data_IF_965989780818
#
_entry.id   IF_965989780818
#
_cell.length_a   1.000
_cell.length_b   1.000
_cell.length_c   1.000
_cell.angle_alpha   90.00
_cell.angle_beta   90.00
_cell.angle_gamma   90.00
#
_symmetry.space_group_name_H-M   'P 1'
#
loop_
_entity.id
_entity.type
_entity.pdbx_description
1 polymer ?
#
# COMPACT_ATOMS: atom_id res chain seq x y z
N UNK A 1 -15.58 -7.42 -10.68
CA UNK A 1 -14.27 -7.61 -9.95
C UNK A 1 -13.15 -7.64 -11.27
N UNK A 2 -12.66 -7.10 -11.22
CA UNK A 2 -11.41 -6.92 -13.06
C UNK A 2 -10.03 -6.97 -12.11
N UNK A 3 -8.86 -7.77 -12.83
CA UNK A 3 -7.86 -8.47 -12.82
C UNK A 3 -6.94 -7.72 -13.81
N UNK A 4 -5.92 -6.88 -13.40
CA UNK A 4 -5.02 -6.24 -14.31
C UNK A 4 -3.72 -6.79 -14.22
N UNK A 5 -3.37 -7.52 -14.71
CA UNK A 5 -1.81 -8.05 -14.48
C UNK A 5 -0.49 -6.87 -15.19
N UNK A 6 -0.09 -5.99 -14.21
CA UNK A 6 0.86 -5.58 -14.68
C UNK A 6 1.68 -4.20 -13.94
N UNK A 7 2.64 -3.92 -13.62
CA UNK A 7 3.65 -3.27 -13.02
C UNK A 7 2.87 -2.13 -12.24
N UNK A 8 2.30 -2.01 -10.97
CA UNK A 8 1.61 -1.16 -10.17
C UNK A 8 2.69 0.03 -10.24
N UNK A 9 3.99 0.35 -10.64
CA UNK A 9 4.75 1.79 -10.66
C UNK A 9 4.58 2.08 -11.93
N UNK A 10 4.21 1.36 -13.02
CA UNK A 10 4.07 1.79 -14.52
C UNK A 10 2.76 2.30 -15.02
N UNK A 11 1.99 1.10 -14.63
CA UNK A 11 0.58 0.88 -15.34
C UNK A 11 -0.41 1.67 -14.35
N UNK A 12 -0.44 2.37 -13.07
CA UNK A 12 -0.97 2.77 -12.68
C UNK A 12 -1.41 4.65 -12.91
N UNK A 13 -0.37 5.59 -14.13
CA UNK A 13 -0.57 6.23 -14.61
C UNK A 13 -1.18 6.35 -15.89
N UNK A 14 -1.68 4.92 -16.31
CA UNK A 14 -2.25 4.64 -17.71
C UNK A 14 -3.75 4.55 -16.96
N UNK A 15 -3.81 3.55 -16.16
CA UNK A 15 -5.46 3.43 -15.93
C UNK A 15 -6.44 5.13 -15.91
N UNK A 16 -7.22 4.63 -17.02
CA UNK A 16 -8.33 5.36 -17.43
C UNK A 16 -10.08 4.71 -17.40
N UNK A 17 -10.74 5.47 -16.56
CA UNK A 17 -11.17 6.36 -15.72
C UNK A 17 -10.45 6.29 -14.73
N UNK A 18 -9.89 7.54 -13.78
CA UNK A 18 -9.17 7.76 -12.89
C UNK A 18 -9.78 7.12 -11.63
N UNK A 19 -9.40 6.01 -10.95
CA UNK A 19 -9.96 5.84 -9.38
C UNK A 19 -10.50 6.97 -8.69
N UNK A 20 -10.75 6.92 -7.44
CA UNK A 20 -10.89 7.92 -6.98
C UNK A 20 -10.54 7.50 -5.44
N UNK A 21 -10.04 6.07 -5.03
CA UNK A 21 -9.54 5.99 -3.98
C UNK A 21 -8.17 4.25 -4.19
N UNK A 22 -6.94 4.92 -4.22
CA UNK A 22 -6.18 3.58 -4.65
C UNK A 22 -5.65 2.54 -3.16
N UNK A 23 -6.00 2.01 -2.77
CA UNK A 23 -5.16 1.27 -1.88
C UNK A 23 -3.71 0.13 -2.16
N UNK A 24 -2.87 1.01 -1.76
CA UNK A 24 -1.49 0.90 -2.05
C UNK A 24 -1.03 -0.74 -0.47
N UNK A 25 -0.81 -2.12 -0.50
CA UNK A 25 0.15 -2.22 0.58
C UNK A 25 1.32 -3.21 -0.13
N UNK A 26 2.46 -2.22 0.11
CA UNK A 26 3.64 -2.81 -0.41
C UNK A 26 4.11 -3.84 0.83
N UNK A 27 4.26 -4.58 0.81
CA UNK A 27 4.74 -6.05 2.04
C UNK A 27 5.42 -5.73 3.04
N UNK A 28 5.49 -5.02 3.83
CA UNK A 28 6.95 -5.08 5.36
C UNK A 28 7.11 -5.62 5.52
N UNK A 29 8.27 -5.53 5.75
CA UNK A 29 9.11 -7.31 6.35
C UNK A 29 8.62 -7.44 7.73
N UNK A 30 8.08 -7.61 8.59
CA UNK A 30 7.14 -8.48 9.43
C UNK A 30 8.69 -8.99 10.06
N UNK A 31 9.55 -8.18 10.99
CA UNK A 31 10.27 -8.25 12.54
C UNK A 31 9.28 -8.30 13.41
N UNK A 32 8.31 -9.59 13.74
CA UNK A 32 7.97 -9.22 15.21
C UNK A 32 8.01 -11.64 15.24
N UNK A 33 8.33 -11.82 15.96
CA UNK A 33 8.61 -13.06 16.57
C UNK A 33 7.21 -13.37 17.25
N UNK A 34 6.20 -13.21 16.93
CA UNK A 34 5.01 -13.89 17.78
C UNK A 34 3.56 -14.08 16.87
N UNK A 35 3.46 -15.07 16.26
CA UNK A 35 1.97 -15.45 15.91
C UNK A 35 2.33 -16.94 15.46
N UNK A 36 1.21 -17.58 15.18
CA UNK A 36 1.16 -18.91 14.65
C UNK A 36 0.73 -18.08 13.57
N UNK A 37 1.07 -17.51 12.46
CA UNK A 37 0.52 -17.20 11.06
C UNK A 37 0.33 -18.67 10.58
N UNK A 38 -0.89 -18.39 9.85
CA UNK A 38 -1.53 -18.95 9.18
C UNK A 38 -0.72 -19.93 7.91
N UNK A 39 -0.16 -21.04 7.91
CA UNK A 39 0.43 -21.67 6.77
C UNK A 39 0.74 -20.56 5.48
N UNK A 40 -0.71 -20.48 5.01
CA UNK A 40 -0.31 -19.68 3.60
C UNK A 40 -0.05 -18.60 3.99
N UNK A 41 -0.05 -17.53 4.18
CA UNK A 41 0.54 -16.30 4.73
C UNK A 41 2.13 -16.19 4.12
N UNK A 42 2.65 -17.23 5.35
CA UNK A 42 4.13 -17.95 4.80
C UNK A 42 4.52 -18.34 3.73
N UNK A 43 3.99 -18.50 2.71
CA UNK A 43 3.98 -19.63 1.56
C UNK A 43 3.69 -18.05 0.59
N UNK A 44 3.41 -17.20 0.62
CA UNK A 44 3.15 -15.92 0.01
C UNK A 44 3.98 -14.86 -0.03
N UNK A 45 4.75 -14.72 1.17
CA UNK A 45 5.90 -13.82 1.70
C UNK A 45 7.11 -14.27 1.12
N UNK A 46 7.04 -16.08 1.16
CA UNK A 46 8.19 -16.79 0.52
C UNK A 46 8.32 -16.17 -1.13
N UNK A 47 6.93 -16.06 -1.56
CA UNK A 47 6.75 -15.92 -3.41
C UNK A 47 6.77 -15.04 -3.47
N UNK A 48 6.18 -13.63 -2.92
CA UNK A 48 6.22 -12.46 -3.64
C UNK A 48 7.84 -11.78 -2.73
N UNK A 49 8.20 -12.03 -1.38
CA UNK A 49 9.35 -11.22 -1.23
C UNK A 49 9.49 -10.08 -0.51
N UNK A 50 10.24 -9.06 -0.06
CA UNK A 50 10.17 -7.78 0.20
C UNK A 50 10.09 -7.01 -0.75
N UNK A 51 9.53 -5.99 -1.22
CA UNK A 51 9.00 -4.73 -2.05
C UNK A 51 10.52 -4.32 -1.44
N UNK A 52 11.11 -3.73 -2.15
CA UNK A 52 12.34 -2.77 -1.97
C UNK A 52 11.75 -1.65 -2.60
N UNK A 53 11.38 -1.60 -3.42
CA UNK A 53 10.73 -0.35 -4.45
C UNK A 53 9.55 0.16 -3.95
N UNK A 54 8.73 -0.30 -2.60
CA UNK A 54 7.46 0.04 -2.19
C UNK A 54 7.41 1.47 -2.12
N UNK A 55 8.21 1.84 -1.47
CA UNK A 55 8.74 3.83 -1.34
C UNK A 55 8.16 4.53 -3.00
N UNK A 56 8.27 3.91 -3.95
CA UNK A 56 8.36 4.67 -5.09
C UNK A 56 6.64 4.35 -5.63
N UNK A 57 5.48 3.33 -4.50
CA UNK A 57 4.35 3.29 -5.20
C UNK A 57 3.61 4.87 -4.59
N UNK A 58 3.76 5.92 -4.06
CA UNK A 58 3.26 6.54 -2.84
C UNK A 58 2.93 7.41 -4.08
N UNK A 59 4.18 8.09 -4.61
CA UNK A 59 3.87 9.30 -5.78
C UNK A 59 2.72 8.97 -6.99
N UNK A 60 2.94 7.80 -7.73
CA UNK A 60 2.39 7.60 -8.92
C UNK A 60 0.70 7.53 -8.07
N UNK A 61 0.63 6.50 -7.28
CA UNK A 61 -0.81 6.73 -6.16
C UNK A 61 -1.81 7.97 -6.27
N UNK A 62 -1.03 8.77 -5.41
CA UNK A 62 -1.31 10.29 -5.47
C UNK A 62 -1.95 11.09 -6.78
N UNK A 63 -0.67 10.87 -7.67
CA UNK A 63 -1.13 10.77 -8.88
C UNK A 63 -2.34 10.24 -9.59
N UNK A 64 -2.59 9.44 -9.61
CA UNK A 64 -3.29 8.45 -10.21
C UNK A 64 -4.90 9.42 -9.18
N UNK A 65 -4.85 8.93 -7.77
CA UNK A 65 -5.93 9.19 -7.25
C UNK A 65 -6.79 10.78 -7.37
N UNK A 66 -8.17 10.76 -7.62
CA UNK A 66 -8.73 12.14 -7.94
C UNK A 66 -8.83 12.38 -6.12
N UNK A 67 -9.17 11.62 -5.12
CA UNK A 67 -9.42 12.10 -4.18
C UNK A 67 -8.27 11.52 -2.96
N UNK A 68 -8.07 9.86 -2.44
CA UNK A 68 -7.73 10.17 -2.02
C UNK A 68 -6.62 8.57 -2.23
N UNK A 69 -5.75 8.89 -1.39
CA UNK A 69 -4.79 7.25 -1.48
C UNK A 69 -4.64 6.64 -0.14
N UNK A 70 -5.20 5.77 -0.02
CA UNK A 70 -5.06 4.42 1.54
C UNK A 70 -3.44 3.69 1.54
N UNK A 71 -3.04 3.48 2.12
CA UNK A 71 -1.80 2.74 2.64
C UNK A 71 -2.38 1.94 4.06
N UNK A 72 -2.15 0.70 3.88
CA UNK A 72 -1.94 0.26 5.26
C UNK A 72 -0.84 -0.14 5.06
N UNK A 73 -0.88 -0.06 7.07
CA UNK A 73 1.25 0.02 7.58
C UNK A 73 0.53 -0.80 8.78
N UNK A 74 1.23 -1.46 9.58
CA UNK A 74 1.62 -2.15 10.76
C UNK A 74 1.44 -1.04 11.86
N UNK A 75 1.31 -0.47 12.90
CA UNK A 75 1.22 0.15 13.75
C UNK A 75 2.73 0.69 14.44
N UNK A 76 3.67 -0.01 14.35
CA UNK A 76 4.76 0.00 14.30
C UNK A 76 6.03 0.35 13.20
N UNK A 77 5.31 0.13 12.16
CA UNK A 77 6.01 0.32 10.69
C UNK A 77 6.42 2.07 10.10
N UNK A 78 7.51 2.53 9.73
CA UNK A 78 7.13 4.07 9.61
C UNK A 78 5.95 4.18 8.32
N UNK A 79 5.80 5.64 8.41
CA UNK A 79 5.22 5.89 6.97
C UNK A 79 5.16 5.52 5.86
N UNK A 80 4.55 5.34 4.51
CA UNK A 80 5.40 5.16 3.75
C UNK A 80 6.04 6.21 2.46
N UNK A 81 7.12 5.59 2.08
CA UNK A 81 7.91 6.62 1.97
C UNK A 81 8.84 7.96 2.51
N UNK A 82 8.52 7.59 3.64
CA UNK A 82 8.66 8.14 4.72
C UNK A 82 8.26 9.61 5.46
N UNK A 83 6.72 9.61 4.24
CA UNK A 83 5.52 10.69 4.47
C UNK A 83 5.07 10.29 5.44
N UNK A 84 5.23 11.27 6.44
CA UNK A 84 3.92 11.51 7.56
C UNK A 84 2.80 12.09 6.97
N UNK A 85 1.26 11.75 7.71
CA UNK A 85 0.30 11.91 7.33
C UNK A 85 -0.33 12.28 8.40
N UNK A 86 -1.16 13.12 8.38
CA UNK A 86 -2.20 13.29 9.62
C UNK A 86 -3.49 12.34 9.92
N UNK A 87 -3.58 12.18 8.64
CA UNK A 87 -5.37 11.32 8.36
C UNK A 87 -4.76 9.34 8.61
N UNK A 88 -4.94 9.04 9.61
CA UNK A 88 -4.43 7.56 9.96
C UNK A 88 -5.97 6.87 10.24
N UNK A 89 -6.96 5.60 10.41
CA UNK A 89 -7.73 5.06 10.86
C UNK A 89 -6.76 3.99 11.25
N UNK A 90 -6.70 3.63 13.02
CA UNK A 90 -5.97 2.85 13.58
C UNK A 90 -6.75 2.06 13.99
N UNK A 91 -6.66 0.77 13.37
CA UNK A 91 -7.03 -0.70 13.61
C UNK A 91 -6.18 -1.49 14.98
N UNK A 92 -7.05 -2.72 15.21
CA UNK A 92 -6.10 -3.19 16.15
C UNK A 92 -4.86 -4.41 15.31
N UNK A 93 -3.77 -3.66 15.32
CA UNK A 93 -2.32 -4.35 15.17
C UNK A 93 -1.63 -3.79 13.47
N UNK A 94 -2.53 -2.89 12.95
CA UNK A 94 -2.58 -2.03 11.66
C UNK A 94 -2.97 -0.30 11.68
N UNK A 95 -2.78 0.35 11.00
CA UNK A 95 -3.19 1.17 10.87
C UNK A 95 -3.71 1.15 9.33
N UNK A 96 -4.36 2.58 8.79
CA UNK A 96 -4.79 2.96 7.83
C UNK A 96 -4.13 4.38 7.28
N UNK A 97 -2.74 4.58 6.62
CA UNK A 97 -2.57 6.10 6.71
C UNK A 97 -3.43 6.59 5.25
N UNK A 98 -3.75 7.95 5.27
CA UNK A 98 -4.60 8.26 4.09
C UNK A 98 -4.00 9.41 3.42
N UNK A 99 -3.73 9.60 2.39
CA UNK A 99 -3.22 10.85 1.73
C UNK A 99 -4.25 11.24 0.89
N UNK A 100 -3.95 12.57 0.20
CA UNK A 100 -4.73 13.30 -0.23
C UNK A 100 -4.07 13.14 -2.01
N UNK A 101 -5.07 12.80 -2.62
CA UNK A 101 -4.81 12.86 -4.41
C UNK A 101 -5.10 14.09 -4.83
N UNK A 102 -4.59 13.86 -6.80
CA UNK A 102 -4.74 14.88 -7.21
C UNK A 102 -6.09 15.13 -7.98
N UNK A 103 -6.52 16.19 -7.47
CA UNK A 103 -7.75 16.68 -7.97
C UNK A 103 -7.60 17.00 -9.36
N UNK A 104 -9.04 16.46 -10.52
CA UNK A 104 -8.93 16.75 -11.51
C UNK A 104 -9.29 18.56 -11.99
#
# INVERSE_FOLDING_TARGET
MQLIHASSLTALTDITPRPQVGLSRPDVPHKQKSALVKKEMRVFQSLVGPDLDADGLLEPARLLATKRVVVKRPDYAPPLANVATPNAVVTKGHRFDIYAGTPV
#
